data_IF_038483543515
#
_entry.id   IF_038483543515
#
_cell.length_a   1.000
_cell.length_b   1.000
_cell.length_c   1.000
_cell.angle_alpha   90.00
_cell.angle_beta   90.00
_cell.angle_gamma   90.00
#
_symmetry.space_group_name_H-M   'P 1'
#
loop_
_entity.id
_entity.type
_entity.pdbx_description
1 polymer ?
#
# COMPACT_ATOMS: atom_id res chain seq x y z
N UNK A 1 12.89 -30.19 11.47
CA UNK A 1 13.10 -28.53 11.47
C UNK A 1 13.70 -28.15 9.96
N UNK A 2 14.50 -28.49 9.45
CA UNK A 2 15.43 -27.85 8.48
C UNK A 2 14.10 -27.56 6.97
N UNK A 3 13.24 -28.67 6.89
CA UNK A 3 12.00 -28.35 5.94
C UNK A 3 11.03 -27.39 6.42
N UNK A 4 10.44 -27.08 7.49
CA UNK A 4 9.84 -26.34 8.08
C UNK A 4 10.40 -24.62 7.81
N UNK A 5 11.13 -24.98 8.60
CA UNK A 5 12.39 -23.57 7.95
C UNK A 5 12.07 -22.30 6.69
N UNK A 6 12.48 -23.76 5.78
CA UNK A 6 12.76 -23.55 4.36
C UNK A 6 11.26 -22.80 3.94
N UNK A 7 10.04 -23.88 4.47
CA UNK A 7 8.52 -23.30 3.83
C UNK A 7 8.02 -21.98 4.84
N UNK A 8 8.57 -22.12 6.00
CA UNK A 8 8.49 -20.34 6.42
C UNK A 8 9.16 -19.14 6.04
N UNK A 9 10.45 -18.99 5.62
CA UNK A 9 10.75 -18.20 5.04
C UNK A 9 10.13 -18.18 3.38
N UNK A 10 9.98 -18.88 2.97
CA UNK A 10 9.27 -19.09 1.42
C UNK A 10 7.66 -17.82 1.70
N UNK A 11 6.94 -18.40 2.51
CA UNK A 11 5.58 -18.05 2.89
C UNK A 11 6.15 -16.50 3.73
N UNK A 12 6.97 -16.36 4.60
CA UNK A 12 6.91 -14.87 4.92
C UNK A 12 7.35 -13.94 3.71
N UNK A 13 8.11 -14.74 2.45
CA UNK A 13 8.98 -13.92 1.25
C UNK A 13 7.14 -13.76 0.89
N UNK A 14 6.40 -14.83 0.13
CA UNK A 14 5.68 -14.49 -0.35
C UNK A 14 4.13 -13.21 0.46
N UNK A 15 4.20 -13.38 1.75
CA UNK A 15 3.44 -12.30 2.90
C UNK A 15 4.20 -11.21 2.15
N UNK A 16 5.60 -11.04 2.16
CA UNK A 16 6.03 -9.67 1.72
C UNK A 16 6.13 -8.84 0.69
N UNK A 17 5.79 -10.16 -0.58
CA UNK A 17 5.09 -9.37 -1.99
C UNK A 17 3.72 -8.87 -1.92
N UNK A 18 2.42 -10.07 -1.21
CA UNK A 18 1.38 -9.38 -1.19
C UNK A 18 1.15 -7.94 -0.80
N UNK A 19 2.06 -7.61 0.70
CA UNK A 19 2.39 -6.50 0.76
C UNK A 19 2.72 -5.36 0.04
N UNK A 20 4.16 -5.55 -0.71
CA UNK A 20 4.23 -4.48 -1.38
C UNK A 20 3.02 -4.42 -2.38
N UNK A 21 3.00 -5.32 -3.15
CA UNK A 21 1.88 -5.41 -4.11
C UNK A 21 0.30 -4.63 -3.44
N UNK A 22 -0.28 -4.73 -2.51
CA UNK A 22 -1.10 -3.72 -2.00
C UNK A 22 -0.93 -2.44 -1.66
N UNK A 23 0.69 -1.92 -1.64
CA UNK A 23 1.07 -0.50 -1.33
C UNK A 23 1.40 -0.20 -2.84
N UNK A 24 1.48 -0.77 -3.69
CA UNK A 24 1.18 0.18 -5.03
C UNK A 24 0.31 0.36 -5.32
N UNK A 25 -0.98 -0.54 -5.13
CA UNK A 25 -2.50 -0.37 -5.45
C UNK A 25 -2.46 0.86 -4.94
N UNK A 26 -2.64 1.08 -3.35
CA UNK A 26 -2.55 2.41 -2.51
C UNK A 26 -2.27 3.80 -3.58
N UNK A 27 -1.00 3.89 -3.14
CA UNK A 27 -0.16 4.70 -4.27
C UNK A 27 -1.18 5.19 -5.61
N UNK A 28 -1.02 3.87 -6.20
CA UNK A 28 -1.95 4.22 -7.66
C UNK A 28 -3.33 5.11 -7.52
N UNK A 29 -3.90 4.35 -6.27
CA UNK A 29 -5.11 5.26 -5.92
C UNK A 29 -5.12 6.65 -5.50
N UNK A 30 -3.84 6.86 -4.63
CA UNK A 30 -3.65 8.22 -4.06
C UNK A 30 -3.39 9.47 -5.75
N UNK A 31 -2.26 8.45 -6.20
CA UNK A 31 -1.60 9.28 -7.43
C UNK A 31 -3.19 9.64 -8.32
N UNK A 32 -4.13 9.02 -8.67
CA UNK A 32 -5.47 9.04 -9.57
C UNK A 32 -6.55 10.58 -8.34
N UNK A 33 -6.55 10.07 -7.30
CA UNK A 33 -7.25 11.09 -6.67
C UNK A 33 -6.82 12.38 -6.48
N UNK A 34 -5.61 12.71 -6.82
CA UNK A 34 -4.65 13.72 -6.72
C UNK A 34 -4.85 14.40 -8.29
N UNK A 35 -4.73 13.34 -9.37
CA UNK A 35 -5.27 14.38 -10.54
C UNK A 35 -7.05 14.51 -10.81
N UNK A 36 -7.16 13.70 -9.98
CA UNK A 36 -9.03 14.09 -10.17
C UNK A 36 -9.25 15.53 -9.15
N UNK A 37 -8.39 15.96 -7.92
CA UNK A 37 -8.20 17.43 -7.15
C UNK A 37 -7.63 18.24 -7.98
N UNK A 38 -6.79 17.98 -9.19
CA UNK A 38 -5.85 19.04 -10.18
C UNK A 38 -7.23 19.41 -11.36
N UNK A 39 -7.75 18.61 -11.73
CA UNK A 39 -8.69 18.41 -12.55
C UNK A 39 -10.18 19.26 -11.95
N UNK A 40 -10.45 19.02 -10.95
CA UNK A 40 -11.37 20.15 -10.17
C UNK A 40 -11.03 21.73 -9.96
N UNK A 41 -9.56 21.55 -9.08
CA UNK A 41 -9.36 22.99 -9.45
C UNK A 41 -9.08 23.40 -10.86
N UNK A 42 -8.63 23.30 -11.73
CA UNK A 42 -8.83 23.49 -13.07
C UNK A 42 -10.27 24.37 -13.48
N UNK A 43 -11.28 23.13 -13.22
CA UNK A 43 -12.78 23.77 -13.65
C UNK A 43 -13.22 24.30 -12.92
N UNK A 44 -13.07 24.92 -11.35
CA UNK A 44 -13.02 26.11 -11.01
C UNK A 44 -12.51 27.15 -11.34
N UNK A 45 -11.06 27.08 -11.69
CA UNK A 45 -10.52 28.58 -12.35
C UNK A 45 -10.76 29.07 -13.34
N UNK A 46 -11.04 27.54 -14.07
CA UNK A 46 -12.29 28.54 -15.35
C UNK A 46 -13.36 28.78 -15.20
N UNK A 47 -14.18 28.61 -14.61
CA UNK A 47 -15.64 28.94 -14.18
C UNK A 47 -15.04 30.50 -13.29
N UNK A 48 -14.56 30.85 -12.44
CA UNK A 48 -13.86 31.80 -11.91
C UNK A 48 -14.35 32.95 -13.08
N UNK A 49 -13.20 32.81 -14.04
CA UNK A 49 -12.15 33.68 -15.42
C UNK A 49 -13.99 33.73 -15.73
N UNK A 50 -14.77 32.77 -16.56
CA UNK A 50 -16.09 33.14 -16.77
C UNK A 50 -16.97 34.10 -15.99
N UNK A 51 -17.07 33.89 -15.40
CA UNK A 51 -17.34 35.41 -13.94
C UNK A 51 -16.79 36.56 -13.81
N UNK A 52 -15.31 36.39 -13.98
CA UNK A 52 -14.95 37.77 -13.98
C UNK A 52 -14.90 38.50 -15.04
N UNK A 53 -14.91 37.99 -16.13
CA UNK A 53 -14.75 37.93 -17.66
C UNK A 53 -16.39 38.49 -17.88
N UNK A 54 -17.50 38.25 -17.16
CA UNK A 54 -18.53 38.63 -17.08
C UNK A 54 -18.67 40.24 -16.22
N UNK A 55 -18.00 40.73 -14.96
CA UNK A 55 -18.25 41.36 -14.07
C UNK A 55 -17.32 42.55 -15.24
N UNK A 56 -16.16 42.37 -15.83
CA UNK A 56 -15.48 43.17 -16.17
C UNK A 56 -16.16 43.92 -17.72
N UNK A 57 -16.70 43.03 -18.45
CA UNK A 57 -17.28 43.85 -19.77
C UNK A 57 -18.93 43.75 -19.52
N UNK A 58 -19.10 45.35 -19.36
CA UNK A 58 -20.45 45.78 -19.33
C UNK A 58 -21.01 45.82 -20.70
N UNK A 59 -20.93 44.97 -22.06
CA UNK A 59 -21.50 44.93 -22.86
C UNK A 59 -20.97 43.75 -23.25
N UNK A 60 -22.15 42.60 -23.95
CA UNK A 60 -21.85 41.65 -24.63
C UNK A 60 -23.30 41.63 -25.55
N UNK A 61 -22.63 40.93 -26.82
CA UNK A 61 -23.77 40.27 -28.10
C UNK A 61 -24.88 39.11 -27.25
N UNK A 62 -25.77 39.16 -27.47
CA UNK A 62 -27.01 38.00 -27.30
C UNK A 62 -26.43 37.00 -27.22
N UNK A 63 -25.37 36.45 -28.15
CA UNK A 63 -25.00 34.90 -28.53
C UNK A 63 -23.51 34.57 -27.33
N UNK A 64 -22.80 36.04 -27.35
CA UNK A 64 -21.43 35.74 -26.58
C UNK A 64 -22.08 35.64 -24.96
N UNK A 65 -23.23 36.29 -24.58
CA UNK A 65 -23.83 35.99 -23.09
C UNK A 65 -24.15 34.39 -22.80
N UNK A 66 -24.97 34.29 -24.21
CA UNK A 66 -25.56 32.68 -24.06
C UNK A 66 -24.24 32.03 -23.85
N UNK A 67 -23.39 31.93 -24.44
CA UNK A 67 -22.22 31.22 -24.83
C UNK A 67 -21.55 30.83 -23.16
N UNK A 68 -21.19 32.08 -22.48
CA UNK A 68 -20.64 32.20 -21.51
C UNK A 68 -21.76 31.20 -20.43
N UNK A 69 -23.06 31.11 -20.21
CA UNK A 69 -24.07 30.86 -19.23
C UNK A 69 -23.75 29.58 -19.71
N UNK A 70 -23.98 28.67 -20.78
CA UNK A 70 -24.03 28.13 -21.21
C UNK A 70 -22.44 27.04 -20.63
N UNK A 71 -21.39 27.60 -20.56
CA UNK A 71 -20.64 27.10 -20.15
C UNK A 71 -20.05 26.84 -18.80
N UNK A 72 -20.93 27.88 -18.06
CA UNK A 72 -21.08 28.09 -16.55
C UNK A 72 -21.45 27.18 -16.02
N UNK A 73 -22.35 26.80 -17.05
CA UNK A 73 -23.58 25.64 -16.45
C UNK A 73 -22.71 24.00 -16.62
N UNK A 74 -22.22 24.14 -17.93
CA UNK A 74 -21.79 22.93 -18.33
C UNK A 74 -20.42 22.62 -17.18
N UNK A 75 -19.63 23.21 -16.82
CA UNK A 75 -18.96 23.60 -15.77
C UNK A 75 -18.87 23.47 -14.46
N UNK A 76 -20.53 23.44 -14.21
CA UNK A 76 -21.05 23.07 -12.74
C UNK A 76 -21.29 21.48 -12.71
N UNK A 77 -21.99 21.10 -14.05
CA UNK A 77 -22.40 19.36 -14.33
C UNK A 77 -20.71 18.51 -14.24
N UNK A 78 -19.86 19.33 -14.82
CA UNK A 78 -18.50 18.48 -14.68
C UNK A 78 -18.06 18.81 -13.36
N UNK A 79 -17.89 19.28 -12.35
CA UNK A 79 -17.62 19.65 -11.09
C UNK A 79 -18.72 18.90 -10.53
N UNK A 80 -19.52 18.23 -10.74
CA UNK A 80 -20.80 17.62 -9.46
C UNK A 80 -20.26 16.17 -10.29
N UNK A 81 -20.34 15.71 -11.45
CA UNK A 81 -19.48 14.07 -12.17
C UNK A 81 -18.10 14.08 -11.59
N UNK A 82 -16.83 15.13 -11.34
CA UNK A 82 -15.95 15.06 -10.63
C UNK A 82 -15.97 14.78 -9.16
N UNK A 83 -16.72 15.09 -8.54
CA UNK A 83 -16.88 15.62 -7.02
C UNK A 83 -17.49 14.11 -6.41
N UNK A 84 -18.33 13.26 -7.41
CA UNK A 84 -18.49 11.71 -7.44
C UNK A 84 -17.46 10.89 -7.79
N UNK A 85 -16.98 10.97 -8.78
CA UNK A 85 -15.74 10.44 -8.55
C UNK A 85 -14.74 10.48 -7.71
N UNK A 86 -14.44 11.73 -7.14
CA UNK A 86 -13.38 11.68 -5.97
C UNK A 86 -14.09 11.10 -4.69
N UNK A 87 -15.41 11.16 -4.81
CA UNK A 87 -15.99 10.07 -3.43
C UNK A 87 -16.13 8.85 -3.70
N UNK A 88 -16.27 8.40 -4.94
CA UNK A 88 -16.13 6.90 -5.19
C UNK A 88 -14.59 6.56 -4.94
N UNK A 89 -13.63 7.15 -5.56
CA UNK A 89 -12.02 6.87 -5.05
C UNK A 89 -11.77 6.73 -3.71
N UNK A 90 -12.29 8.10 -3.11
CA UNK A 90 -11.71 7.88 -1.51
C UNK A 90 -12.25 6.56 -0.57
N UNK A 91 -13.63 5.95 -1.13
CA UNK A 91 -13.90 5.05 -0.60
C UNK A 91 -13.14 3.81 -0.84
N UNK A 92 -12.58 4.05 -2.62
CA UNK A 92 -11.65 2.73 -3.13
C UNK A 92 -10.43 3.01 -1.76
N UNK A 93 -9.95 3.88 -1.52
CA UNK A 93 -8.96 4.18 -1.38
C UNK A 93 -9.03 4.01 0.23
N UNK A 94 -10.00 3.92 1.25
CA UNK A 94 -10.25 3.25 2.48
C UNK A 94 -9.89 2.24 2.49
N UNK A 95 -11.10 0.85 1.83
CA UNK A 95 -11.37 -0.03 1.30
C UNK A 95 -9.60 -0.58 1.28
N UNK A 96 -8.72 -0.12 0.33
CA UNK A 96 -7.51 -0.78 -0.10
C UNK A 96 -6.50 -0.46 1.54
N UNK A 97 -6.75 0.58 2.04
CA UNK A 97 -5.89 1.29 3.55
C UNK A 97 -6.32 -0.13 4.42
N UNK A 98 -7.65 -0.69 4.41
CA UNK A 98 -8.00 -1.51 5.40
C UNK A 98 -7.27 -3.17 4.92
N UNK A 99 -7.30 -2.92 3.48
CA UNK A 99 -6.66 -4.38 3.21
C UNK A 99 -5.34 -4.75 3.47
N UNK A 100 -4.45 -3.17 2.72
CA UNK A 100 -3.12 -3.60 3.37
C UNK A 100 -2.46 -3.49 4.91
N UNK A 101 -3.60 -3.27 5.96
CA UNK A 101 -3.59 -3.04 7.44
C UNK A 101 -3.67 -4.51 7.93
N UNK A 102 -4.55 -5.17 7.42
CA UNK A 102 -4.68 -6.67 7.42
C UNK A 102 -3.26 -7.58 6.73
N UNK A 103 -3.13 -7.40 5.27
CA UNK A 103 -2.07 -7.86 4.68
C UNK A 103 -0.80 -7.39 5.86
N UNK A 104 -0.30 -6.50 6.01
CA UNK A 104 0.96 -5.96 7.15
C UNK A 104 0.52 -7.19 8.64
N UNK A 105 -0.47 -7.09 9.17
CA UNK A 105 -0.23 -7.79 10.69
C UNK A 105 -0.43 -9.34 9.83
N UNK A 106 -0.90 -9.76 8.99
CA UNK A 106 -0.40 -11.25 8.37
C UNK A 106 0.75 -11.39 8.26
N UNK A 107 1.67 -10.71 7.51
CA UNK A 107 3.26 -10.93 7.54
C UNK A 107 4.09 -10.42 8.55
N UNK A 108 2.97 -9.72 9.63
CA UNK A 108 4.08 -9.71 11.02
C UNK A 108 4.25 -11.06 11.75
N UNK A 109 2.47 -11.48 11.86
CA UNK A 109 2.26 -12.37 11.96
C UNK A 109 3.14 -13.72 11.66
N UNK A 110 3.54 -14.04 10.16
CA UNK A 110 4.41 -15.00 9.87
C UNK A 110 5.80 -15.18 10.20
N UNK A 111 6.06 -13.58 10.06
CA UNK A 111 7.78 -13.29 10.27
C UNK A 111 8.06 -13.50 12.15
N UNK A 112 6.75 -13.42 13.04
CA UNK A 112 6.99 -13.87 14.04
C UNK A 112 7.30 -15.53 14.55
N UNK A 113 6.51 -16.38 14.12
CA UNK A 113 6.24 -17.54 13.45
C UNK A 113 8.06 -18.13 12.84
N UNK A 114 8.25 -17.71 12.01
CA UNK A 114 9.73 -17.82 11.49
C UNK A 114 10.71 -17.91 12.38
N UNK A 115 10.58 -16.71 13.46
CA UNK A 115 12.21 -16.03 14.08
C UNK A 115 11.20 -17.35 15.55
N UNK A 116 10.56 -17.83 15.81
CA UNK A 116 10.27 -18.63 17.31
C UNK A 116 11.06 -20.30 16.22
N UNK A 117 10.68 -20.49 15.09
CA UNK A 117 10.71 -21.87 14.65
C UNK A 117 12.33 -21.40 14.38
N UNK A 118 13.26 -20.70 14.12
CA UNK A 118 14.45 -19.79 14.17
C UNK A 118 15.49 -20.61 15.29
N UNK A 119 14.76 -19.73 16.02
CA UNK A 119 15.40 -19.67 17.41
C UNK A 119 15.43 -21.64 18.12
N UNK A 120 14.00 -21.95 18.02
CA UNK A 120 14.11 -23.49 18.65
C UNK A 120 14.97 -24.24 17.90
N UNK A 121 15.48 -24.16 16.32
CA UNK A 121 16.03 -25.41 15.85
C UNK A 121 17.38 -24.54 15.60
N UNK A 122 17.72 -23.10 15.80
CA UNK A 122 19.18 -23.33 16.77
C UNK A 122 19.47 -23.70 17.85
N UNK A 123 18.63 -23.55 19.10
CA UNK A 123 18.94 -23.91 20.19
C UNK A 123 19.24 -25.56 20.07
N UNK A 124 18.39 -26.57 19.35
CA UNK A 124 18.63 -27.66 19.30
C UNK A 124 19.93 -28.15 18.03
N UNK A 125 20.34 -27.80 17.33
CA UNK A 125 21.53 -27.66 16.54
C UNK A 125 22.89 -27.30 17.56
N UNK A 126 22.59 -26.49 18.92
CA UNK A 126 23.90 -25.99 20.03
C UNK A 126 23.66 -26.92 20.73
N UNK A 127 22.43 -27.88 21.21
CA UNK A 127 22.56 -29.37 21.87
C UNK A 127 23.06 -30.30 21.26
N UNK A 128 22.77 -30.42 20.01
CA UNK A 128 23.46 -31.80 19.43
C UNK A 128 25.25 -31.66 19.47
N UNK A 129 25.74 -30.72 18.85
CA UNK A 129 26.96 -29.81 18.95
C UNK A 129 27.62 -29.94 20.36
N UNK A 130 26.80 -29.74 21.74
CA UNK A 130 27.95 -29.99 22.60
C UNK A 130 27.73 -31.79 22.85
N UNK A 131 26.56 -32.37 22.84
CA UNK A 131 26.60 -33.68 22.88
C UNK A 131 27.63 -34.76 22.08
N UNK A 132 27.64 -33.80 20.66
CA UNK A 132 29.00 -34.71 20.11
C UNK A 132 30.08 -34.16 20.41
N UNK A 133 30.21 -33.12 21.46
CA UNK A 133 31.96 -32.85 21.48
C UNK A 133 31.75 -33.37 23.13
N UNK A 134 31.03 -33.73 23.72
CA UNK A 134 30.95 -34.71 24.88
C UNK A 134 31.43 -36.15 25.16
N UNK A 135 30.97 -36.70 24.01
CA UNK A 135 30.66 -37.69 23.03
C UNK A 135 32.43 -38.21 22.69
N UNK A 136 32.77 -36.89 22.16
CA UNK A 136 34.17 -36.99 21.59
C UNK A 136 35.47 -37.44 22.81
N UNK A 137 34.40 -36.35 24.30
CA UNK A 137 35.63 -36.46 24.94
C UNK A 137 35.86 -37.62 25.77
N UNK A 138 34.55 -38.27 26.08
CA UNK A 138 34.15 -39.35 26.47
C UNK A 138 35.44 -40.78 25.71
N UNK A 139 35.26 -40.79 24.23
CA UNK A 139 35.77 -41.57 23.55
C UNK A 139 37.84 -41.67 23.68
N UNK A 140 38.08 -39.84 23.86
CA UNK A 140 39.37 -39.63 23.85
C UNK A 140 39.90 -40.48 25.45
N UNK A 141 39.28 -39.85 26.28
CA UNK A 141 39.45 -40.48 27.66
C UNK A 141 39.29 -41.93 28.20
N UNK A 142 38.41 -42.47 27.53
CA UNK A 142 38.34 -43.86 27.36
C UNK A 142 39.83 -44.91 26.57
N UNK A 143 40.31 -43.83 25.21
CA UNK A 143 41.50 -44.23 24.66
C UNK A 143 42.66 -44.33 25.63
N UNK A 144 42.88 -43.14 26.55
CA UNK A 144 43.73 -42.92 27.44
C UNK A 144 43.82 -44.31 28.57
N UNK A 145 43.19 -45.18 28.92
CA UNK A 145 42.94 -46.08 29.75
C UNK A 145 43.23 -47.45 28.89
N UNK A 146 43.81 -47.30 28.25
CA UNK A 146 43.92 -48.88 27.28
C UNK A 146 45.65 -48.40 26.63
#
# INVERSE_FOLDING_TARGET
MKKKLKILKLLTWYKGLQEEQAKIRVINCRINLEKLLQEKETIISLRKNYYDSLEKKCVFTAEEFKYKLFQIEKNKEFENLLNKKIDMQNEELKTLLKLLEKIYKERKLMENVKNKVKHIWDLENIKRFYKEMDDLVLLRRGRDYV
#
